data_IF_620007573858
#
_entry.id   IF_620007573858
#
_cell.length_a   1.000
_cell.length_b   1.000
_cell.length_c   1.000
_cell.angle_alpha   90.00
_cell.angle_beta   90.00
_cell.angle_gamma   90.00
#
_symmetry.space_group_name_H-M   'P 1'
#
loop_
_entity.id
_entity.type
_entity.pdbx_description
1 polymer ?
#
# COMPACT_ATOMS: atom_id res chain seq x y z
N UNK A 1 -62.40 11.07 -25.70
CA UNK A 1 -61.86 9.79 -26.74
C UNK A 1 -60.76 10.52 -27.69
N UNK A 2 -59.25 10.80 -27.84
CA UNK A 2 -58.29 9.86 -26.89
C UNK A 2 -57.23 10.58 -27.06
N UNK A 3 -56.34 10.70 -25.86
CA UNK A 3 -54.79 10.83 -26.18
C UNK A 3 -54.07 11.46 -26.72
N UNK A 4 -53.77 12.44 -26.25
CA UNK A 4 -52.09 13.53 -26.19
C UNK A 4 -51.02 12.62 -25.57
N UNK A 5 -49.84 12.68 -26.18
CA UNK A 5 -48.43 12.17 -25.50
C UNK A 5 -47.99 10.92 -26.09
N UNK A 6 -46.80 11.55 -26.74
CA UNK A 6 -46.02 10.75 -27.21
C UNK A 6 -44.64 10.18 -26.41
N UNK A 7 -44.41 9.17 -26.71
CA UNK A 7 -43.16 8.11 -26.33
C UNK A 7 -42.22 9.01 -25.71
N UNK A 8 -41.87 9.77 -24.48
CA UNK A 8 -40.40 9.39 -23.94
C UNK A 8 -40.11 8.72 -22.90
N UNK A 9 -39.56 7.56 -23.65
CA UNK A 9 -38.94 6.65 -23.21
C UNK A 9 -37.69 6.48 -21.39
N UNK A 10 -37.86 6.98 -20.60
CA UNK A 10 -36.79 7.57 -19.57
C UNK A 10 -37.25 6.85 -17.91
N UNK A 11 -37.59 5.56 -18.13
CA UNK A 11 -37.54 4.57 -16.26
C UNK A 11 -36.31 3.91 -16.35
N UNK A 12 -35.51 3.96 -16.08
CA UNK A 12 -34.23 3.85 -15.38
C UNK A 12 -33.49 2.28 -15.72
N UNK A 13 -32.27 2.81 -16.23
CA UNK A 13 -31.24 2.01 -16.99
C UNK A 13 -30.94 1.58 -15.14
N UNK A 14 -31.21 0.57 -14.24
CA UNK A 14 -30.98 -0.10 -13.15
C UNK A 14 -29.74 -0.32 -13.71
N UNK A 15 -28.55 0.52 -13.64
CA UNK A 15 -27.20 0.54 -13.36
C UNK A 15 -26.65 -1.14 -13.07
N UNK A 16 -26.52 -2.23 -14.28
CA UNK A 16 -26.06 -3.27 -14.04
C UNK A 16 -24.74 -3.32 -13.35
N UNK A 17 -24.91 -2.78 -11.45
CA UNK A 17 -23.48 -2.73 -11.01
C UNK A 17 -22.80 -4.26 -11.37
N UNK A 18 -21.63 -4.36 -12.05
CA UNK A 18 -21.17 -5.43 -12.38
C UNK A 18 -20.22 -5.88 -11.22
N UNK A 19 -20.91 -7.32 -10.72
CA UNK A 19 -19.88 -8.03 -9.56
C UNK A 19 -18.71 -7.99 -9.55
N UNK A 20 -18.07 -7.92 -10.97
CA UNK A 20 -16.80 -8.24 -11.07
C UNK A 20 -15.95 -7.19 -10.43
N UNK A 21 -16.35 -5.70 -10.96
CA UNK A 21 -16.23 -4.25 -10.63
C UNK A 21 -16.15 -4.09 -8.76
N UNK A 22 -17.75 -4.96 -8.08
CA UNK A 22 -17.64 -4.78 -7.09
C UNK A 22 -16.54 -5.52 -6.41
N UNK A 23 -16.23 -6.82 -6.35
CA UNK A 23 -15.33 -7.58 -6.05
C UNK A 23 -13.91 -7.14 -6.08
N UNK A 24 -13.45 -6.46 -7.14
CA UNK A 24 -12.18 -5.91 -7.55
C UNK A 24 -12.53 -4.41 -6.93
N UNK A 25 -13.70 -4.05 -6.71
CA UNK A 25 -13.49 -3.04 -5.59
C UNK A 25 -12.87 -3.50 -4.15
N UNK A 26 -13.60 -4.34 -3.64
CA UNK A 26 -13.17 -5.01 -2.30
C UNK A 26 -11.69 -5.65 -2.43
N UNK A 27 -11.16 -6.57 -3.14
CA UNK A 27 -9.80 -7.02 -3.33
C UNK A 27 -9.29 -5.69 -2.76
N UNK A 28 -8.91 -4.85 -4.36
CA UNK A 28 -8.17 -3.24 -3.87
C UNK A 28 -8.65 -2.70 -1.98
N UNK A 29 -9.52 -2.85 -1.65
CA UNK A 29 -9.42 -1.90 -0.53
C UNK A 29 -9.46 -2.74 0.70
N UNK A 30 -9.16 -4.42 0.58
CA UNK A 30 -8.35 -5.15 1.29
C UNK A 30 -6.82 -4.73 1.06
N UNK A 31 -6.17 -5.16 0.03
CA UNK A 31 -4.87 -4.99 -0.20
C UNK A 31 -4.66 -3.70 0.23
N UNK A 32 -4.94 -2.67 0.09
CA UNK A 32 -4.88 -1.33 0.56
C UNK A 32 -5.05 -1.11 2.23
N UNK A 33 -5.85 -1.50 2.81
CA UNK A 33 -6.02 -1.66 4.19
C UNK A 33 -4.47 -3.01 5.02
N UNK A 34 -4.52 -4.24 4.05
CA UNK A 34 -3.25 -4.49 4.32
C UNK A 34 -1.82 -3.80 4.74
N UNK A 35 -1.56 -3.06 3.35
CA UNK A 35 -0.68 -2.13 3.25
C UNK A 35 -0.14 -1.40 4.01
N UNK A 36 -1.46 -0.50 4.38
CA UNK A 36 -1.34 0.80 5.80
C UNK A 36 -1.37 -0.41 6.82
N UNK A 37 -1.55 -1.65 7.00
CA UNK A 37 -1.40 -2.21 8.47
C UNK A 37 0.14 -2.91 8.74
N UNK A 38 0.59 -3.12 7.41
CA UNK A 38 2.37 -3.35 7.60
C UNK A 38 2.82 -2.22 8.12
N UNK A 39 2.71 -0.96 7.19
CA UNK A 39 3.38 0.46 7.63
C UNK A 39 3.12 1.13 9.02
N UNK A 40 1.64 0.89 9.37
CA UNK A 40 0.92 0.89 11.09
C UNK A 40 2.16 -0.18 12.09
N UNK A 41 1.89 -0.99 11.90
CA UNK A 41 3.06 -2.47 12.40
C UNK A 41 4.33 -1.83 12.60
N UNK A 42 4.86 -1.27 11.58
CA UNK A 42 6.19 -0.97 11.77
C UNK A 42 6.16 0.32 12.47
N UNK A 43 5.95 1.44 12.19
CA UNK A 43 5.82 2.62 12.71
C UNK A 43 5.76 2.40 14.33
N UNK A 44 4.60 1.31 14.76
CA UNK A 44 4.27 0.64 16.00
C UNK A 44 5.09 0.03 16.55
N UNK A 45 6.04 -0.67 16.06
CA UNK A 45 6.94 -1.45 16.40
C UNK A 45 8.65 -0.49 16.74
N UNK A 46 8.54 -0.03 16.33
CA UNK A 46 9.95 0.80 15.97
C UNK A 46 9.87 1.89 17.38
N UNK A 47 8.33 2.38 17.12
CA UNK A 47 8.16 3.65 18.74
C UNK A 47 8.11 2.89 19.84
N UNK A 48 8.22 1.56 19.98
CA UNK A 48 7.73 1.02 21.56
C UNK A 48 9.23 0.30 21.55
N UNK A 49 10.06 0.26 20.74
CA UNK A 49 11.50 -0.75 20.61
C UNK A 49 12.65 0.55 20.62
N UNK A 50 12.48 1.53 20.44
CA UNK A 50 13.68 2.71 20.07
C UNK A 50 13.92 2.74 21.54
N UNK A 51 12.99 3.36 22.48
CA UNK A 51 13.25 4.35 23.86
C UNK A 51 13.44 3.01 24.71
N UNK A 52 13.64 2.00 24.43
CA UNK A 52 14.04 1.08 25.08
C UNK A 52 15.55 0.45 25.07
N UNK A 53 16.42 0.96 23.83
CA UNK A 53 17.43 1.69 23.85
C UNK A 53 18.49 2.66 24.20
N UNK A 54 17.94 3.67 24.87
CA UNK A 54 18.25 4.73 25.95
C UNK A 54 19.17 4.44 26.47
N UNK A 55 20.42 5.16 26.16
CA UNK A 55 21.46 5.02 27.67
C UNK A 55 22.35 3.39 27.36
N UNK A 56 22.25 2.52 25.95
CA UNK A 56 22.99 1.72 25.58
C UNK A 56 24.07 2.10 24.60
N UNK A 57 25.13 1.42 24.62
CA UNK A 57 26.28 1.92 23.52
C UNK A 57 25.92 0.85 22.58
N UNK A 58 26.21 1.12 21.28
CA UNK A 58 26.46 -0.22 20.12
C UNK A 58 27.74 -0.32 19.78
N UNK A 59 28.32 -1.30 19.71
CA UNK A 59 29.55 -1.31 18.78
C UNK A 59 29.24 -0.92 17.09
N UNK A 60 30.13 -0.43 16.79
CA UNK A 60 30.36 -0.38 15.18
C UNK A 60 29.45 -1.71 14.45
N UNK A 61 29.45 -2.76 14.82
CA UNK A 61 29.15 -3.56 13.97
C UNK A 61 27.49 -3.74 14.20
N UNK A 62 27.27 -3.69 15.01
CA UNK A 62 25.83 -3.19 15.15
C UNK A 62 25.10 -2.39 14.85
N UNK A 63 25.78 -0.80 15.15
CA UNK A 63 25.72 0.11 14.14
C UNK A 63 25.30 -0.24 12.68
N UNK A 64 26.20 -0.71 12.48
CA UNK A 64 26.03 -0.67 10.35
C UNK A 64 25.09 -1.98 10.11
N UNK A 65 24.75 -2.92 11.13
CA UNK A 65 23.34 -3.58 11.01
C UNK A 65 22.62 -2.96 10.50
N UNK A 66 22.47 -2.33 11.85
CA UNK A 66 21.07 -1.82 11.88
C UNK A 66 20.77 -0.56 10.92
N UNK A 67 21.74 0.38 9.92
CA UNK A 67 21.79 1.11 8.96
C UNK A 67 21.52 0.55 7.65
N UNK A 68 22.16 -0.82 7.65
CA UNK A 68 21.44 -1.63 6.40
C UNK A 68 20.25 -1.74 6.34
N UNK A 69 19.81 -1.94 7.97
CA UNK A 69 18.22 -2.34 7.85
C UNK A 69 17.63 -1.22 7.64
N UNK A 70 18.05 -0.24 7.78
CA UNK A 70 16.93 0.71 7.90
C UNK A 70 17.13 1.65 6.39
N UNK A 71 18.25 1.28 5.52
CA UNK A 71 18.10 1.93 4.25
C UNK A 71 17.42 1.11 3.27
N UNK A 72 17.24 -0.45 3.83
CA UNK A 72 16.44 -1.55 3.04
C UNK A 72 15.44 -0.82 3.19
N UNK A 73 14.87 0.02 4.76
CA UNK A 73 13.07 0.27 5.11
C UNK A 73 12.84 1.53 4.12
N UNK A 74 14.09 2.39 3.95
CA UNK A 74 13.55 3.72 3.53
C UNK A 74 13.47 3.43 1.60
N UNK A 75 13.83 2.17 1.20
CA UNK A 75 14.44 1.97 0.02
C UNK A 75 12.90 1.17 -0.58
N UNK A 76 11.91 0.75 -0.13
CA UNK A 76 11.14 -0.38 0.10
C UNK A 76 9.47 0.88 0.43
N UNK A 77 9.90 2.14 1.06
CA UNK A 77 9.03 2.75 1.35
C UNK A 77 9.05 3.98 0.01
N UNK A 78 10.22 4.09 -0.43
CA UNK A 78 10.26 4.85 -1.85
C UNK A 78 9.76 3.87 -2.87
N UNK A 79 9.72 2.61 -2.71
CA UNK A 79 9.03 1.59 -3.89
C UNK A 79 7.78 1.94 -3.85
N UNK A 80 6.90 1.65 -2.13
CA UNK A 80 5.70 2.20 -1.91
C UNK A 80 5.13 3.16 -2.58
N UNK A 81 5.58 4.27 -1.81
CA UNK A 81 5.60 5.57 -2.77
C UNK A 81 5.07 5.73 -4.21
N UNK A 82 5.69 5.09 -5.17
CA UNK A 82 5.98 5.23 -6.56
C UNK A 82 5.34 4.18 -7.09
N UNK A 83 4.42 3.42 -6.50
CA UNK A 83 3.64 2.47 -6.74
C UNK A 83 2.28 2.83 -6.78
N UNK A 84 2.05 3.59 -5.42
CA UNK A 84 0.75 3.87 -5.46
C UNK A 84 0.27 5.58 -6.35
N UNK A 85 1.97 6.06 -6.19
CA UNK A 85 1.35 7.68 -6.85
C UNK A 85 1.55 7.09 -8.77
N UNK A 86 2.18 5.93 -9.12
CA UNK A 86 2.03 5.78 -10.43
C UNK A 86 1.25 4.52 -10.75
N UNK A 87 0.89 3.47 -9.98
CA UNK A 87 0.31 2.51 -10.65
C UNK A 87 1.14 1.56 -11.09
N UNK A 88 2.64 2.00 -10.74
CA UNK A 88 3.57 0.50 -11.62
C UNK A 88 4.19 0.09 -9.96
N UNK A 89 3.85 -1.21 -10.18
CA UNK A 89 4.23 -2.36 -8.95
C UNK A 89 5.23 -2.89 -9.09
N UNK A 90 5.84 -2.52 -10.21
CA UNK A 90 6.98 -2.96 -10.50
C UNK A 90 8.46 -3.02 -9.87
N UNK A 91 9.31 -3.99 -9.18
CA UNK A 91 10.71 -4.03 -8.73
C UNK A 91 11.60 -3.56 -9.40
N UNK A 92 12.15 -2.31 -9.17
CA UNK A 92 13.24 -2.37 -9.84
C UNK A 92 14.71 -3.10 -9.40
N UNK A 93 15.56 -3.16 -10.35
CA UNK A 93 17.10 -4.31 -9.89
C UNK A 93 17.69 -3.74 -8.89
N UNK A 94 17.65 -2.09 -8.67
CA UNK A 94 18.58 -1.92 -7.80
C UNK A 94 17.63 -2.30 -6.10
N UNK A 95 16.46 -2.00 -5.93
CA UNK A 95 15.96 -2.68 -4.79
C UNK A 95 15.67 -4.04 -4.71
N UNK A 96 15.39 -4.77 -5.85
CA UNK A 96 15.45 -6.44 -5.94
C UNK A 96 17.14 -6.64 -5.30
N UNK A 97 18.03 -6.19 -5.28
CA UNK A 97 19.79 -6.03 -5.32
C UNK A 97 19.71 -6.11 -3.34
N UNK A 98 18.81 -4.66 -3.09
CA UNK A 98 19.14 -4.55 -1.78
C UNK A 98 18.08 -5.29 -0.63
N UNK A 99 17.01 -5.71 -1.44
CA UNK A 99 16.14 -6.73 -0.76
C UNK A 99 16.97 -8.04 -0.37
N UNK A 100 17.54 -8.23 -1.56
CA UNK A 100 18.33 -9.76 -1.30
C UNK A 100 19.45 -9.62 -0.88
N UNK A 101 20.52 -8.44 -0.73
CA UNK A 101 21.48 -8.63 0.17
C UNK A 101 21.92 -8.76 1.48
N UNK A 102 21.89 -9.56 2.26
CA UNK A 102 22.40 -9.92 3.62
C UNK A 102 22.98 -8.79 4.22
#
# INVERSE_FOLDING_TARGET
>A
MRRSGGEENDADEDGVVDPVAIVRGFHRAMEFTDLIGVCQGFVAGASRLVPRLRGREFSESQLALVTRQVEKIRATADWIETAVSTGRVDLDEALAELLRGQ
#
